data_IF_519977135071
#
_entry.id   IF_519977135071
#
_cell.length_a   1.000
_cell.length_b   1.000
_cell.length_c   1.000
_cell.angle_alpha   90.00
_cell.angle_beta   90.00
_cell.angle_gamma   90.00
#
_symmetry.space_group_name_H-M   'P 1'
#
loop_
_entity.id
_entity.type
_entity.pdbx_description
1 polymer ?
#
# COMPACT_ATOMS: atom_id res chain seq x y z
N UNK A 1 17.67 4.97 6.07
CA UNK A 1 17.41 3.49 5.80
C UNK A 1 17.51 2.73 6.29
N UNK A 2 18.21 2.58 7.55
CA UNK A 2 18.04 1.43 8.82
C UNK A 2 16.78 1.27 9.68
N UNK A 3 16.01 2.27 9.75
CA UNK A 3 14.86 1.97 10.02
C UNK A 3 13.23 1.86 9.45
N UNK A 4 13.55 1.73 7.74
CA UNK A 4 12.37 1.76 7.40
C UNK A 4 13.13 -0.12 6.86
N UNK A 5 14.25 -0.22 6.62
CA UNK A 5 14.77 -1.65 6.13
C UNK A 5 14.10 -2.80 7.49
N UNK A 6 14.55 -2.20 8.81
CA UNK A 6 13.69 -2.66 9.69
C UNK A 6 12.33 -3.36 9.76
N UNK A 7 12.12 -1.74 9.32
CA UNK A 7 10.41 -2.09 9.38
C UNK A 7 10.12 -2.87 8.34
N UNK A 8 10.32 -2.90 7.20
CA UNK A 8 9.83 -4.35 5.92
C UNK A 8 10.17 -5.77 6.61
N UNK A 9 11.68 -5.96 6.91
CA UNK A 9 11.68 -7.09 7.90
C UNK A 9 10.66 -7.31 8.69
N UNK A 10 10.23 -6.90 9.74
CA UNK A 10 9.40 -7.34 10.77
C UNK A 10 8.02 -7.49 9.85
N UNK A 11 7.33 -6.34 8.84
CA UNK A 11 6.15 -6.45 8.24
C UNK A 11 6.64 -7.92 7.75
N UNK A 12 7.58 -8.62 6.72
CA UNK A 12 7.54 -9.84 6.25
C UNK A 12 7.44 -10.96 7.57
N UNK A 13 8.12 -10.30 8.70
CA UNK A 13 8.01 -11.46 9.45
C UNK A 13 7.20 -11.90 10.27
N UNK A 14 5.83 -10.69 10.41
CA UNK A 14 4.84 -11.14 10.87
C UNK A 14 3.84 -11.80 9.49
N UNK A 15 4.02 -11.82 8.42
CA UNK A 15 3.48 -12.32 7.03
C UNK A 15 3.86 -13.80 7.38
N UNK A 16 5.16 -13.92 7.67
CA UNK A 16 5.34 -16.05 7.59
C UNK A 16 5.35 -16.43 9.33
N UNK A 17 5.31 -15.69 10.47
CA UNK A 17 5.16 -15.71 11.60
C UNK A 17 3.87 -15.60 12.63
N UNK A 18 3.36 -14.57 11.62
CA UNK A 18 1.84 -14.00 12.41
C UNK A 18 2.20 -13.21 13.99
N UNK A 19 3.30 -12.96 14.09
CA UNK A 19 3.59 -12.52 15.80
C UNK A 19 2.88 -10.74 15.30
N UNK A 20 1.66 -10.56 16.09
CA UNK A 20 1.15 -8.94 16.06
C UNK A 20 2.57 -8.48 17.05
N UNK A 21 3.57 -8.50 17.63
CA UNK A 21 4.40 -7.31 18.22
C UNK A 21 5.36 -7.39 17.00
N UNK A 22 5.47 -7.71 16.07
CA UNK A 22 6.46 -7.76 15.44
C UNK A 22 5.82 -6.71 13.87
N UNK A 23 4.54 -6.66 13.67
CA UNK A 23 3.58 -5.22 12.88
C UNK A 23 3.95 -4.46 13.81
N UNK A 24 3.51 -4.42 15.16
CA UNK A 24 3.21 -3.32 15.70
C UNK A 24 4.71 -2.60 15.27
N UNK A 25 5.78 -3.20 15.88
CA UNK A 25 7.27 -2.83 15.85
C UNK A 25 7.74 -2.33 14.20
N UNK A 26 7.03 -2.78 13.46
CA UNK A 26 7.15 -2.48 11.94
C UNK A 26 6.78 -0.82 11.91
N UNK A 27 5.35 -0.81 12.33
CA UNK A 27 4.79 0.54 11.96
C UNK A 27 4.98 2.02 12.76
N UNK A 28 5.58 0.96 14.10
CA UNK A 28 6.54 2.16 14.49
C UNK A 28 8.02 2.46 13.71
N UNK A 29 8.61 1.86 13.83
CA UNK A 29 9.72 1.98 13.34
C UNK A 29 9.10 2.71 11.05
N UNK A 30 8.41 2.83 11.07
CA UNK A 30 8.40 2.92 9.79
C UNK A 30 7.75 4.52 9.84
N UNK A 31 6.38 4.67 10.62
CA UNK A 31 6.21 6.26 11.00
C UNK A 31 7.67 6.76 11.31
N UNK A 32 8.27 6.57 12.54
CA UNK A 32 9.59 6.74 12.68
C UNK A 32 10.57 7.12 11.30
N UNK A 33 10.44 6.21 10.09
CA UNK A 33 11.33 6.51 9.03
C UNK A 33 10.66 7.86 8.10
N UNK A 34 9.34 8.00 7.99
CA UNK A 34 8.55 8.88 7.56
C UNK A 34 9.02 10.24 7.96
N UNK A 35 8.70 9.98 9.11
CA UNK A 35 8.78 11.35 10.07
C UNK A 35 10.24 12.17 10.12
N UNK A 36 11.17 11.23 10.03
CA UNK A 36 12.85 11.67 9.98
C UNK A 36 12.87 12.15 8.25
N UNK A 37 12.17 12.52 7.44
CA UNK A 37 12.43 13.09 6.15
C UNK A 37 11.74 14.28 6.24
N UNK A 38 12.36 15.41 5.90
CA UNK A 38 11.48 16.48 5.17
C UNK A 38 10.84 16.40 4.20
N UNK A 39 9.98 17.43 3.79
CA UNK A 39 8.84 17.20 2.66
C UNK A 39 9.08 16.97 1.24
N UNK A 40 10.04 18.29 1.62
CA UNK A 40 10.71 18.17 -0.23
C UNK A 40 12.01 17.71 -0.80
N UNK A 41 12.61 17.23 0.87
CA UNK A 41 14.22 16.55 0.71
C UNK A 41 13.76 14.83 0.38
N UNK A 42 14.77 14.47 -0.27
CA UNK A 42 15.00 12.90 -1.17
C UNK A 42 13.30 12.54 -0.86
N UNK A 43 12.05 13.62 -2.07
CA UNK A 43 11.09 12.77 -2.28
C UNK A 43 10.90 11.32 -2.86
N UNK A 44 11.41 10.60 -3.44
CA UNK A 44 11.93 9.27 -3.94
C UNK A 44 11.95 8.81 -2.67
N UNK A 45 12.90 8.67 -1.39
CA UNK A 45 13.03 8.04 -0.64
C UNK A 45 11.56 8.34 0.53
N UNK A 46 11.14 8.95 0.47
CA UNK A 46 9.89 9.41 1.19
C UNK A 46 8.84 8.88 0.69
N UNK A 47 8.55 8.46 -0.59
CA UNK A 47 7.79 7.43 -1.08
C UNK A 47 7.52 6.39 -1.03
N UNK A 48 8.72 5.57 -0.38
CA UNK A 48 9.14 4.16 -0.75
C UNK A 48 8.84 4.17 1.18
N UNK A 49 8.91 4.98 1.66
CA UNK A 49 8.85 4.80 3.69
C UNK A 49 7.29 4.82 3.34
N UNK A 50 6.41 6.25 2.55
CA UNK A 50 4.94 5.74 2.35
C UNK A 50 4.35 4.77 2.02
N UNK A 51 4.85 4.10 1.43
CA UNK A 51 4.21 2.92 0.88
C UNK A 51 4.74 1.68 1.62
N UNK A 52 5.94 1.63 1.98
CA UNK A 52 5.84 0.90 3.75
C UNK A 52 4.98 0.55 4.65
N UNK A 53 5.00 2.04 4.96
CA UNK A 53 4.21 1.99 6.43
C UNK A 53 2.39 1.93 5.97
N UNK A 54 2.27 2.15 4.70
CA UNK A 54 0.75 2.00 4.15
C UNK A 54 0.39 0.63 4.17
N UNK A 55 1.52 -0.36 3.26
CA UNK A 55 1.06 -1.57 3.83
C UNK A 55 1.18 -2.59 4.66
N UNK A 56 2.34 -2.15 5.67
CA UNK A 56 1.90 -2.42 6.92
C UNK A 56 0.71 -2.06 7.63
N UNK A 57 0.08 -0.86 8.07
CA UNK A 57 -1.15 -0.62 8.33
C UNK A 57 -2.42 -1.18 7.86
N UNK A 58 -1.95 -1.55 6.31
CA UNK A 58 -2.80 -2.24 5.92
C UNK A 58 -3.27 -3.72 6.95
N UNK A 59 -1.91 -4.06 6.66
CA UNK A 59 -2.15 -5.33 7.49
C UNK A 59 -2.37 -5.34 9.11
N UNK A 60 -2.19 -4.01 9.79
CA UNK A 60 -2.55 -3.98 11.04
C UNK A 60 -4.10 -3.94 10.70
N UNK A 61 -5.03 -3.06 10.05
CA UNK A 61 -6.05 -3.02 9.44
C UNK A 61 -6.44 -4.18 9.67
N UNK A 62 -6.61 -5.07 8.59
CA UNK A 62 -6.73 -6.88 8.86
C UNK A 62 -7.04 -7.27 9.87
N UNK A 63 -6.29 -7.14 10.98
CA UNK A 63 -5.85 -7.54 11.83
C UNK A 63 -7.02 -7.07 13.04
N UNK A 64 -7.04 -6.06 13.26
CA UNK A 64 -7.90 -5.04 14.04
C UNK A 64 -9.15 -4.71 14.01
N UNK A 65 -9.49 -4.61 12.93
CA UNK A 65 -10.61 -3.55 12.02
C UNK A 65 -10.74 -2.63 12.51
N UNK A 66 -9.73 -1.75 13.13
CA UNK A 66 -9.45 -0.48 13.21
C UNK A 66 -9.45 0.71 11.85
N UNK A 67 -10.80 1.36 12.01
CA UNK A 67 -10.59 2.04 10.63
C UNK A 67 -9.47 3.10 10.47
N UNK A 68 -8.92 3.22 11.51
CA UNK A 68 -7.95 5.03 11.23
C UNK A 68 -6.94 4.47 11.11
N UNK A 69 -6.34 3.19 11.24
CA UNK A 69 -4.90 2.41 10.27
C UNK A 69 -5.05 2.56 8.77
N UNK A 70 -6.61 1.41 8.06
CA UNK A 70 -7.04 1.83 6.80
C UNK A 70 -7.64 3.46 6.64
N UNK A 71 -7.55 4.51 7.23
CA UNK A 71 -7.63 6.11 6.86
C UNK A 71 -5.79 6.39 6.54
N UNK A 72 -5.26 6.08 7.61
CA UNK A 72 -3.74 6.57 7.76
C UNK A 72 -3.56 5.43 6.06
N UNK A 73 -3.81 4.33 6.38
CA UNK A 73 -2.94 3.79 5.10
C UNK A 73 -3.64 4.48 4.02
N UNK A 74 -4.52 4.40 3.50
CA UNK A 74 -5.39 5.10 2.23
C UNK A 74 -4.27 6.56 1.80
N UNK A 75 -4.43 7.67 3.23
CA UNK A 75 -3.88 8.81 2.79
C UNK A 75 -2.06 8.83 2.41
N UNK A 76 -1.72 7.60 2.87
CA UNK A 76 -0.42 7.64 2.67
C UNK A 76 0.02 6.54 1.28
N UNK A 77 -0.70 6.10 1.16
CA UNK A 77 -0.86 5.25 -0.49
C UNK A 77 -0.70 6.17 -1.61
N UNK A 78 -2.10 6.97 -1.67
CA UNK A 78 -2.26 8.08 -2.05
C UNK A 78 -1.12 9.35 -2.17
N UNK A 79 -0.53 10.16 -0.80
CA UNK A 79 0.83 10.72 -0.82
C UNK A 79 1.98 10.43 -1.83
N UNK A 80 2.01 8.80 -1.30
CA UNK A 80 3.39 8.36 -2.10
C UNK A 80 2.87 8.32 -3.56
N UNK A 81 2.02 8.04 -4.18
CA UNK A 81 1.65 7.82 -5.38
C UNK A 81 1.98 9.19 -6.52
N UNK A 82 1.20 10.02 -5.69
CA UNK A 82 1.02 11.44 -6.22
C UNK A 82 2.90 12.04 -6.29
N UNK A 83 3.82 11.87 -5.22
CA UNK A 83 4.85 12.47 -5.22
C UNK A 83 5.91 11.48 -6.09
N UNK A 84 5.43 9.93 -6.79
CA UNK A 84 6.07 9.21 -7.34
C UNK A 84 6.01 9.55 -8.76
N UNK A 85 7.07 9.77 -9.58
CA UNK A 85 7.32 9.85 -11.11
C UNK A 85 6.07 8.67 -11.55
N UNK A 86 5.84 8.59 -12.53
CA UNK A 86 5.24 7.50 -13.70
C UNK A 86 6.16 6.51 -13.95
N UNK A 87 7.35 7.47 -14.02
CA UNK A 87 8.94 6.65 -15.11
C UNK A 87 9.47 5.84 -13.56
N UNK A 88 9.14 5.88 -12.54
CA UNK A 88 10.13 5.96 -11.22
C UNK A 88 9.61 4.31 -11.18
N UNK A 89 10.72 3.56 -10.82
CA UNK A 89 10.56 1.91 -10.80
C UNK A 89 9.60 1.29 -9.45
N UNK A 90 9.68 2.30 -8.55
CA UNK A 90 8.12 2.20 -7.51
C UNK A 90 6.83 2.58 -8.27
N UNK A 91 6.80 3.15 -9.07
CA UNK A 91 5.43 3.71 -9.84
C UNK A 91 4.63 2.90 -9.36
N UNK A 92 4.67 1.41 -10.37
CA UNK A 92 3.84 0.08 -10.08
C UNK A 92 3.03 -0.77 -8.39
N UNK A 93 4.59 -0.26 -7.57
CA UNK A 93 3.94 -0.62 -6.02
C UNK A 93 3.22 0.39 -5.86
N UNK A 94 3.56 1.18 -5.95
CA UNK A 94 2.11 2.86 -5.23
C UNK A 94 1.45 2.91 -6.19
N UNK A 95 0.77 2.75 -7.38
CA UNK A 95 -0.66 2.01 -7.95
C UNK A 95 -1.08 0.70 -7.09
N UNK A 96 -0.41 -0.01 -7.08
CA UNK A 96 -0.95 -1.39 -5.92
C UNK A 96 -1.69 -1.02 -4.96
N UNK A 97 -0.65 -0.13 -4.17
CA UNK A 97 -0.50 -0.17 -2.73
C UNK A 97 -2.07 0.84 -2.65
N UNK A 98 -1.92 1.92 -3.40
CA UNK A 98 -3.49 2.63 -3.61
C UNK A 98 -4.80 1.73 -4.07
N UNK A 99 -4.62 1.31 -5.35
CA UNK A 99 -5.58 0.32 -5.60
C UNK A 99 -6.30 -0.54 -4.08
N UNK A 100 -5.01 -1.26 -3.52
CA UNK A 100 -5.33 -2.06 -2.55
C UNK A 100 -6.46 -1.15 -1.11
N UNK A 101 -6.02 0.23 -0.93
CA UNK A 101 -6.31 0.44 -0.26
C UNK A 101 -7.59 1.38 -0.68
N UNK A 102 -8.52 1.34 -1.78
CA UNK A 102 -9.34 1.60 -2.18
C UNK A 102 -10.43 0.59 -2.48
N UNK A 103 -10.08 -0.24 -2.54
CA UNK A 103 -10.76 -1.29 -2.43
C UNK A 103 -11.39 -2.04 -0.95
N UNK A 104 -10.42 -1.97 -0.12
CA UNK A 104 -10.73 -1.80 1.67
C UNK A 104 -11.56 -0.77 1.83
N UNK A 105 -11.48 0.53 1.65
CA UNK A 105 -12.13 1.26 1.49
C UNK A 105 -13.68 0.66 1.47
N UNK A 106 -13.88 0.57 0.17
CA UNK A 106 -15.01 0.14 -0.70
C UNK A 106 -15.77 -1.34 0.21
N UNK A 107 -15.18 -2.09 0.59
CA UNK A 107 -15.31 -3.63 1.33
C UNK A 107 -15.93 -3.03 2.91
N UNK A 108 -15.05 -2.19 3.28
CA UNK A 108 -16.15 -1.37 4.56
C UNK A 108 -17.15 -0.52 4.47
N UNK A 109 -17.05 0.67 3.62
CA UNK A 109 -18.28 1.11 3.13
C UNK A 109 -18.50 1.30 1.92
N UNK A 110 -19.03 0.39 1.46
CA UNK A 110 -19.94 0.37 -0.45
C UNK A 110 -19.95 1.78 -0.72
N UNK A 111 -18.79 1.99 -1.54
CA UNK A 111 -18.82 3.13 -2.54
C UNK A 111 -18.25 2.55 -4.13
N UNK A 112 -19.09 2.61 -4.86
CA UNK A 112 -18.68 2.37 -6.03
C UNK A 112 -17.50 2.89 -6.95
N UNK A 113 -17.02 4.10 -6.28
CA UNK A 113 -15.95 5.23 -6.61
C UNK A 113 -14.79 4.65 -6.04
N UNK A 114 -14.64 4.16 -5.24
CA UNK A 114 -13.73 3.34 -4.32
C UNK A 114 -13.03 2.23 -5.60
N UNK A 115 -14.71 1.55 -5.85
CA UNK A 115 -14.57 0.17 -6.34
C UNK A 115 -13.77 0.13 -7.83
N UNK A 116 -14.18 1.35 -8.40
CA UNK A 116 -14.18 1.90 -10.15
C UNK A 116 -12.53 2.43 -9.99
N UNK A 117 -12.15 3.18 -8.74
CA UNK A 117 -10.35 3.65 -8.65
C UNK A 117 -9.32 2.47 -8.38
N UNK A 118 -10.23 1.68 -8.04
CA UNK A 118 -9.56 0.40 -7.60
C UNK A 118 -8.87 -0.69 -8.86
N UNK A 119 -10.34 -1.17 -9.59
CA UNK A 119 -10.24 -1.50 -10.95
C UNK A 119 -9.26 -0.38 -11.98
N UNK A 120 -9.73 0.48 -12.21
CA UNK A 120 -8.38 1.46 -12.91
C UNK A 120 -7.44 1.45 -12.80
N UNK A 121 -6.90 1.42 -11.70
CA UNK A 121 -5.63 1.33 -11.25
C UNK A 121 -4.36 0.03 -11.55
N UNK A 122 -5.40 -0.91 -10.75
CA UNK A 122 -5.19 -2.32 -11.67
C UNK A 122 -4.73 -2.83 -13.25
N UNK A 123 -6.05 -2.15 -13.73
CA UNK A 123 -5.81 -2.27 -15.32
C UNK A 123 -4.36 -1.43 -15.57
N UNK A 124 -4.39 -0.32 -15.39
CA UNK A 124 -3.08 0.82 -15.40
C UNK A 124 -1.73 -0.10 -15.20
N UNK A 125 -1.57 -0.85 -14.32
CA UNK A 125 -0.59 -1.52 -13.77
C UNK A 125 -0.52 -2.87 -14.95
N UNK A 126 -1.54 -3.27 -15.74
CA UNK A 126 -1.56 -4.63 -16.17
C UNK A 126 -0.97 -4.24 -17.75
N UNK A 127 -1.51 -3.23 -18.14
CA UNK A 127 -1.08 -2.24 -19.25
C UNK A 127 0.46 -1.76 -19.23
N UNK A 128 1.28 -1.59 -17.87
CA UNK A 128 2.52 -1.53 -18.09
C UNK A 128 3.62 -2.52 -17.53
N UNK A 129 2.99 -4.05 -16.73
CA UNK A 129 3.78 -4.93 -16.38
C UNK A 129 3.59 -6.25 -17.80
N UNK A 130 5.05 -6.60 -18.01
CA UNK A 130 4.78 -7.60 -19.02
C UNK A 130 4.36 -8.83 -18.49
N UNK A 131 3.65 -10.31 -18.90
CA UNK A 131 3.25 -11.48 -18.48
C UNK A 131 4.70 -12.32 -17.96
N UNK A 132 4.00 -12.63 -16.50
CA UNK A 132 5.10 -13.59 -15.28
C UNK A 132 5.52 -12.46 -14.60
N UNK A 133 5.28 -11.46 -14.52
CA UNK A 133 5.56 -10.32 -13.36
C UNK A 133 4.76 -10.10 -12.34
N UNK A 134 5.52 -10.75 -11.18
CA UNK A 134 4.49 -10.88 -10.25
C UNK A 134 3.64 -9.86 -9.36
N UNK A 135 3.38 -8.53 -9.97
CA UNK A 135 2.48 -7.62 -9.79
C UNK A 135 1.76 -7.16 -10.36
N UNK A 136 1.69 -8.23 -11.69
CA UNK A 136 0.35 -8.75 -12.61
C UNK A 136 -0.24 -9.50 -11.41
N UNK A 137 -0.07 -10.68 -10.76
CA UNK A 137 -0.66 -11.41 -10.24
C UNK A 137 -1.88 -10.76 -9.39
N UNK A 138 -1.32 -9.26 -8.43
CA UNK A 138 -1.96 -8.96 -7.33
C UNK A 138 -2.99 -7.84 -7.86
N UNK A 139 -2.03 -7.42 -9.13
CA UNK A 139 -3.56 -6.65 -10.08
C UNK A 139 -4.17 -7.24 -10.91
N UNK A 140 -4.79 -8.08 -10.75
CA UNK A 140 -5.37 -9.24 -11.34
C UNK A 140 -5.80 -9.63 -10.17
N UNK A 141 -5.89 -9.83 -9.37
CA UNK A 141 -6.52 -10.39 -7.85
C UNK A 141 -7.05 -8.83 -7.21
N UNK A 142 -6.72 -7.48 -7.94
CA UNK A 142 -7.29 -6.55 -7.08
C UNK A 142 -8.24 -6.15 -8.36
N UNK A 143 -8.52 -6.47 -9.20
CA UNK A 143 -9.31 -5.96 -10.26
C UNK A 143 -10.61 -7.03 -10.27
N UNK A 144 -10.62 -8.09 -9.86
CA UNK A 144 -11.51 -9.03 -10.13
C UNK A 144 -12.06 -9.37 -8.77
N UNK A 145 -11.74 -8.31 -7.45
CA UNK A 145 -12.21 -8.19 -6.34
C UNK A 145 -13.12 -7.18 -6.39
N UNK A 146 -12.46 -6.12 -7.06
CA UNK A 146 -13.19 -4.64 -7.72
C UNK A 146 -14.55 -4.69 -8.32
N UNK A 147 -14.41 -5.84 -9.41
CA UNK A 147 -15.44 -5.60 -10.53
C UNK A 147 -16.51 -6.98 -9.30
N UNK A 148 -16.36 -7.99 -8.78
CA UNK A 148 -17.04 -8.87 -8.03
C UNK A 148 -18.27 -8.32 -6.96
N UNK A 149 -17.35 -6.94 -6.41
CA UNK A 149 -18.09 -6.13 -5.16
C UNK A 149 -18.88 -4.78 -6.03
N UNK A 150 -18.68 -4.68 -7.22
CA UNK A 150 -19.87 -3.53 -7.71
C UNK A 150 -21.29 -4.15 -8.31
N UNK A 151 -21.31 -5.64 -7.91
CA UNK A 151 -23.00 -5.82 -8.49
C UNK A 151 -23.59 -5.72 -7.43
#
# INVERSE_FOLDING_TARGET
MYLSNLGRARTLAYQIGGDAADLDAAVDALRAAVAALAPDEHVSARGTRMGSLSTALVLQYRRSDDATDLDEAFRLAREAAEITPPHDHNAVDRALDLAQTHLLRHERSPDPADADTAARLADEVLRATADGDPDRERALAIRDAARRTRA
#
